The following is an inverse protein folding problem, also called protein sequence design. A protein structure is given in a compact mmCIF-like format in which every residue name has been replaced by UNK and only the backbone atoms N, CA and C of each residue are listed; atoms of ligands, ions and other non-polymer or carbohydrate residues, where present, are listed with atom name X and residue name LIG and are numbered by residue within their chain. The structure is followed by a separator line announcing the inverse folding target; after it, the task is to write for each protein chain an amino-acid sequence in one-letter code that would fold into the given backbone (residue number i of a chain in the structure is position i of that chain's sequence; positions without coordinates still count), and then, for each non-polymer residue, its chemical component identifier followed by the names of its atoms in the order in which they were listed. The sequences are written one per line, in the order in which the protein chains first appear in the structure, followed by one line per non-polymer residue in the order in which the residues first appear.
data_IF_061596921591
#
_entry.id   IF_061596921591
#
_cell.length_a   1.000
_cell.length_b   1.000
_cell.length_c   1.000
_cell.angle_alpha   90.00
_cell.angle_beta   90.00
_cell.angle_gamma   90.00
#
_symmetry.space_group_name_H-M   'P 1'
#
loop_
_entity.id
_entity.type
_entity.pdbx_description
1 polymer ?
#
# COMPACT_ATOMS: atom_id res chain seq x y z
N UNK A 1 -18.26 -19.10 4.56
CA UNK A 1 -16.92 -18.92 3.34
C UNK A 1 -16.22 -18.28 3.40
N UNK A 2 -15.02 -18.86 3.21
CA UNK A 2 -14.17 -17.43 3.71
C UNK A 2 -13.71 -17.03 2.24
N UNK A 3 -13.51 -15.77 2.67
CA UNK A 3 -13.60 -14.52 1.07
C UNK A 3 -11.71 -15.18 0.91
N UNK A 4 -12.03 -15.84 -0.54
CA UNK A 4 -10.63 -15.52 -1.24
C UNK A 4 -9.73 -14.27 -1.29
N UNK A 5 -8.83 -14.29 -1.64
CA UNK A 5 -7.93 -12.96 -1.80
C UNK A 5 -8.00 -12.45 -2.72
N UNK A 6 -8.72 -12.62 -3.82
CA UNK A 6 -8.75 -11.82 -5.06
C UNK A 6 -10.33 -11.44 -5.16
N UNK A 7 -10.97 -11.59 -4.08
CA UNK A 7 -12.42 -10.98 -3.56
C UNK A 7 -12.93 -9.59 -3.14
N UNK A 8 -11.54 -9.69 -1.99
CA UNK A 8 -10.89 -8.84 -0.98
C UNK A 8 -10.22 -7.84 -1.95
N UNK A 9 -9.26 -7.90 -2.93
CA UNK A 9 -8.66 -7.44 -3.55
C UNK A 9 -9.71 -6.59 -4.74
N UNK A 10 -10.38 -7.38 -5.29
CA UNK A 10 -11.57 -6.68 -6.02
C UNK A 10 -12.86 -5.55 -5.44
N UNK A 11 -12.90 -6.23 -4.11
CA UNK A 11 -13.95 -5.26 -3.13
C UNK A 11 -12.86 -3.91 -2.99
N UNK A 12 -11.42 -4.09 -2.35
CA UNK A 12 -10.90 -2.90 -2.46
C UNK A 12 -10.65 -2.00 -3.32
N UNK A 13 -10.71 -2.54 -4.42
CA UNK A 13 -10.15 -1.82 -5.68
C UNK A 13 -11.52 -1.31 -5.75
N UNK A 14 -12.82 -1.37 -6.13
CA UNK A 14 -13.75 -0.76 -6.12
C UNK A 14 -14.07 0.35 -5.03
N UNK A 15 -13.75 -0.06 -3.75
CA UNK A 15 -13.88 0.79 -2.91
C UNK A 15 -13.17 2.13 -2.85
N UNK A 16 -11.60 1.67 -3.80
CA UNK A 16 -10.56 2.91 -3.88
C UNK A 16 -11.09 4.14 -5.36
N UNK A 17 -11.41 3.45 -6.43
CA UNK A 17 -12.68 3.79 -7.37
C UNK A 17 -13.65 5.07 -6.99
N UNK A 18 -14.67 4.14 -5.88
CA UNK A 18 -15.68 5.19 -5.19
C UNK A 18 -15.66 6.22 -4.49
N UNK A 19 -13.69 6.03 -3.77
CA UNK A 19 -13.79 7.05 -2.83
C UNK A 19 -12.71 8.18 -4.06
N UNK A 20 -12.10 8.00 -5.22
CA UNK A 20 -11.45 8.60 -5.78
C UNK A 20 -10.16 8.55 -5.84
N UNK A 21 -9.77 7.50 -4.68
CA UNK A 21 -8.13 7.51 -5.16
C UNK A 21 -7.38 6.97 -6.67
N UNK A 22 -6.07 7.17 -6.59
CA UNK A 22 -5.08 7.04 -7.85
C UNK A 22 -4.54 5.79 -6.84
N UNK A 23 -4.38 4.39 -7.86
CA UNK A 23 -3.94 3.36 -7.47
C UNK A 23 -3.09 2.52 -8.16
N UNK A 24 -2.36 1.77 -7.72
CA UNK A 24 -1.19 0.75 -8.52
C UNK A 24 -0.99 -0.69 -7.79
N UNK A 25 -1.33 -1.74 -8.25
CA UNK A 25 -1.34 -2.85 -7.93
C UNK A 25 0.10 -3.97 -8.82
N UNK A 26 0.97 -4.36 -8.36
CA UNK A 26 1.66 -4.69 -9.55
C UNK A 26 1.02 -6.64 -9.55
N UNK A 27 0.81 -6.50 -10.85
CA UNK A 27 0.55 -7.73 -11.11
C UNK A 27 0.97 -9.13 -11.61
N UNK A 28 1.71 -10.30 -11.34
CA UNK A 28 2.53 -10.66 -11.94
C UNK A 28 2.30 -11.12 -13.79
N UNK A 29 2.77 -11.03 -14.06
CA UNK A 29 2.45 -11.08 -15.84
C UNK A 29 3.32 -12.47 -16.57
N UNK A 30 2.36 -13.02 -17.23
CA UNK A 30 3.15 -14.15 -17.66
C UNK A 30 4.27 -14.36 -18.70
N UNK A 31 5.11 -14.60 -18.10
CA UNK A 31 6.28 -14.44 -19.50
C UNK A 31 6.88 -15.50 -20.71
N UNK A 32 7.18 -15.59 -21.35
CA UNK A 32 8.01 -16.95 -22.17
C UNK A 32 9.38 -16.66 -21.74
N UNK A 33 10.26 -16.91 -21.14
CA UNK A 33 11.99 -17.22 -21.66
C UNK A 33 12.53 -18.54 -21.86
N UNK A 34 13.18 -18.76 -22.71
CA UNK A 34 14.22 -19.86 -22.95
C UNK A 34 12.78 -21.25 -23.32
N UNK A 35 11.72 -20.62 -24.40
CA UNK A 35 10.68 -21.76 -24.64
C UNK A 35 9.50 -21.69 -23.31
N UNK A 36 9.79 -21.99 -22.09
CA UNK A 36 9.25 -21.96 -20.97
C UNK A 36 8.48 -20.86 -20.21
N UNK A 37 7.04 -20.98 -19.99
CA UNK A 37 6.65 -19.95 -19.48
C UNK A 37 6.82 -19.87 -17.82
N UNK A 38 7.03 -18.39 -17.19
CA UNK A 38 7.05 -18.30 -15.60
C UNK A 38 6.11 -17.36 -16.01
N UNK A 39 6.13 -17.29 -14.48
CA UNK A 39 5.10 -15.57 -13.72
C UNK A 39 5.95 -14.99 -13.56
N UNK A 40 6.17 -13.49 -13.60
CA UNK A 40 7.33 -12.77 -13.12
C UNK A 40 6.05 -11.46 -13.03
N UNK A 41 6.37 -10.96 -11.81
CA UNK A 41 6.19 -9.03 -11.95
C UNK A 41 7.68 -8.35 -12.89
N UNK A 42 6.91 -7.75 -13.30
CA UNK A 42 8.00 -6.87 -14.04
C UNK A 42 7.74 -5.54 -13.48
N UNK A 43 9.50 -5.80 -12.80
CA UNK A 43 10.04 -4.57 -11.95
C UNK A 43 11.64 -4.90 -11.76
N UNK A 44 12.65 -3.89 -11.24
CA UNK A 44 13.78 -3.41 -10.85
C UNK A 44 13.79 -3.55 -9.49
N UNK A 45 14.44 -4.19 -9.19
CA UNK A 45 14.91 -3.73 -7.79
C UNK A 45 14.55 -4.76 -6.50
N UNK A 46 13.95 -4.69 -5.11
CA UNK A 46 13.87 -5.38 -4.35
C UNK A 46 12.61 -6.18 -4.66
N UNK A 47 12.58 -7.64 -4.37
CA UNK A 47 11.05 -8.45 -4.00
C UNK A 47 10.51 -8.19 -3.03
N UNK A 48 9.15 -8.36 -2.87
CA UNK A 48 7.96 -8.32 -1.40
C UNK A 48 7.59 -6.99 -1.79
N UNK A 49 7.62 -6.40 -2.77
CA UNK A 49 6.73 -4.77 -2.92
C UNK A 49 5.45 -5.40 -2.16
N UNK A 50 4.90 -4.23 -1.44
CA UNK A 50 3.68 -4.23 -1.43
C UNK A 50 2.52 -4.50 -2.39
N UNK A 51 1.62 -4.63 -2.22
CA UNK A 51 0.15 -4.82 -3.11
C UNK A 51 0.03 -3.41 -3.32
N UNK A 52 -0.68 -2.44 -2.86
CA UNK A 52 -0.85 -1.31 -3.27
C UNK A 52 -0.21 -0.38 -2.68
N UNK A 53 0.13 0.65 -4.00
CA UNK A 53 0.01 2.65 -3.57
C UNK A 53 -0.83 3.20 -4.31
N UNK A 54 -1.84 3.76 -3.17
CA UNK A 54 -2.70 4.49 -3.56
C UNK A 54 -2.76 5.97 -3.10
N UNK A 55 -3.01 6.75 -3.79
CA UNK A 55 -3.06 8.12 -3.48
C UNK A 55 -4.19 9.41 -4.05
N UNK A 56 -4.71 9.99 -2.92
CA UNK A 56 -6.00 10.80 -3.10
C UNK A 56 -5.57 12.47 -3.17
N UNK A 57 -5.63 13.28 -3.71
CA UNK A 57 -4.93 14.61 -3.95
C UNK A 57 -6.09 15.64 -2.77
N UNK A 58 -6.82 15.57 -2.60
CA UNK A 58 -8.05 16.21 -1.83
C UNK A 58 -7.98 16.29 -0.15
N UNK A 59 -7.86 14.86 -0.12
CA UNK A 59 -7.63 14.10 1.16
C UNK A 59 -5.89 14.46 2.01
N UNK A 60 -4.95 14.69 0.60
CA UNK A 60 -3.80 15.11 0.97
C UNK A 60 -2.77 13.30 1.39
N UNK A 61 -3.21 11.79 1.17
CA UNK A 61 -2.61 10.89 1.85
C UNK A 61 -2.06 10.07 0.41
N UNK A 62 -1.44 9.29 1.32
CA UNK A 62 -0.49 8.44 0.24
C UNK A 62 -0.50 7.00 1.43
N UNK A 63 -0.72 5.95 0.82
CA UNK A 63 -0.90 4.93 1.30
C UNK A 63 0.00 3.82 0.66
N UNK A 64 0.51 2.69 1.48
CA UNK A 64 1.56 1.73 1.19
C UNK A 64 0.18 0.48 1.90
N UNK A 65 -0.75 -0.27 0.89
CA UNK A 65 -1.18 -1.01 1.60
C UNK A 65 -0.78 -2.96 1.27
N UNK A 66 -0.37 -3.71 2.20
CA UNK A 66 -0.86 -5.13 1.95
C UNK A 66 -2.02 -5.81 1.95
N UNK A 67 -2.34 -6.57 0.76
CA UNK A 67 -3.80 -7.25 1.63
C UNK A 67 -3.46 -8.86 1.52
N UNK A 68 -3.90 -8.95 2.67
CA UNK A 68 -4.25 -10.62 3.27
C UNK A 68 -5.36 -11.55 3.35
N UNK A 69 -5.70 -12.61 2.92
CA UNK A 69 -6.46 -13.58 3.54
C UNK A 69 -6.35 -13.24 5.27
N UNK A 70 -7.01 -13.72 6.00
CA UNK A 70 -7.37 -14.04 7.62
C UNK A 70 -6.07 -14.52 7.74
N UNK A 71 -5.67 -15.89 7.00
CA UNK A 71 -4.51 -16.50 7.69
C UNK A 71 -3.30 -16.13 7.03
N UNK A 72 -3.49 -15.63 6.23
CA UNK A 72 -2.12 -15.28 5.11
C UNK A 72 -0.90 -14.64 5.58
N UNK A 73 0.02 -15.01 5.53
CA UNK A 73 1.88 -14.87 6.18
C UNK A 73 2.22 -13.79 5.82
N UNK A 74 3.10 -13.13 6.21
CA UNK A 74 3.66 -11.98 4.87
C UNK A 74 5.09 -12.51 4.95
N UNK A 75 5.58 -12.38 3.74
CA UNK A 75 6.88 -13.48 3.32
C UNK A 75 7.81 -12.44 4.02
N UNK A 76 9.09 -12.84 4.27
CA UNK A 76 10.07 -12.32 4.80
C UNK A 76 10.68 -10.87 3.92
N UNK A 77 10.59 -10.73 2.59
CA UNK A 77 10.94 -9.71 1.80
C UNK A 77 10.05 -8.47 2.11
N UNK A 78 8.60 -9.11 2.08
CA UNK A 78 7.21 -7.79 2.31
C UNK A 78 7.36 -7.59 4.15
N UNK A 79 7.61 -8.01 4.73
CA UNK A 79 7.86 -7.89 6.29
C UNK A 79 9.07 -6.59 6.21
N UNK A 80 10.63 -6.92 5.31
CA UNK A 80 11.35 -6.12 5.30
C UNK A 80 10.97 -4.64 4.66
N UNK A 81 10.02 -4.78 4.01
CA UNK A 81 9.25 -3.35 2.95
C UNK A 81 8.67 -2.77 4.24
N UNK A 82 7.81 -3.58 4.25
CA UNK A 82 6.84 -2.66 5.66
C UNK A 82 7.87 -1.58 6.80
N UNK A 83 8.74 -2.49 7.51
CA UNK A 83 9.44 -2.08 8.57
C UNK A 83 10.60 -0.97 7.93
N UNK A 84 10.84 -1.15 6.74
CA UNK A 84 11.50 -0.36 5.92
C UNK A 84 10.86 1.12 6.07
N UNK A 85 9.32 1.48 5.26
CA UNK A 85 8.29 1.94 5.13
C UNK A 85 8.26 2.66 6.69
N UNK A 86 8.16 2.12 7.68
CA UNK A 86 7.21 2.25 8.85
C UNK A 86 8.66 3.17 9.54
N UNK A 87 9.85 3.11 9.10
CA UNK A 87 11.05 3.45 9.67
C UNK A 87 10.97 5.46 8.73
N UNK A 88 11.05 5.00 7.66
CA UNK A 88 10.62 6.21 7.15
C UNK A 88 9.64 7.13 7.23
N UNK A 89 8.54 6.79 7.18
CA UNK A 89 7.27 7.22 8.06
C UNK A 89 7.42 8.25 9.84
N UNK A 90 8.37 7.27 10.72
CA UNK A 90 8.53 7.64 11.45
C UNK A 90 9.54 8.52 11.21
N UNK A 91 10.40 8.82 10.57
CA UNK A 91 11.45 9.89 10.56
C UNK A 91 11.25 11.57 9.73
N UNK A 92 9.90 11.18 9.04
CA UNK A 92 9.28 12.60 8.65
C UNK A 92 8.71 13.21 10.11
N UNK A 93 8.21 12.08 10.62
CA UNK A 93 7.35 12.82 11.65
C UNK A 93 8.04 13.40 12.53
N UNK A 94 9.28 13.46 12.67
CA UNK A 94 10.60 13.60 13.91
C UNK A 94 11.42 14.84 13.92
N UNK A 95 11.22 15.17 12.06
CA UNK A 95 12.07 16.09 11.44
C UNK A 95 11.24 17.65 11.73
N UNK A 96 11.45 18.72 12.65
CA UNK A 96 11.17 20.09 12.19
C UNK A 96 11.48 20.53 11.02
N UNK A 97 10.86 21.01 9.90
CA UNK A 97 11.59 21.97 8.73
C UNK A 97 11.49 23.14 9.12
N UNK A 98 12.74 23.96 9.48
CA UNK A 98 12.50 25.44 9.83
C UNK A 98 11.62 26.11 8.75
N UNK A 99 10.57 26.62 8.95
CA UNK A 99 9.80 27.32 8.44
C UNK A 99 10.50 29.27 8.38
N UNK A 100 10.70 30.08 7.26
CA UNK A 100 10.86 31.38 7.44
C UNK A 100 9.50 32.10 8.01
N UNK A 101 9.67 33.26 9.15
CA UNK A 101 9.10 33.53 9.97
C UNK A 101 7.93 33.99 9.40
N UNK A 102 6.44 33.86 9.49
CA UNK A 102 5.49 34.04 9.32
C UNK A 102 4.24 33.17 9.15
N UNK A 103 4.10 31.91 8.56
CA UNK A 103 3.34 30.93 8.64
C UNK A 103 3.14 29.97 9.37
N UNK A 104 2.38 29.45 11.08
CA UNK A 104 2.31 28.70 11.40
C UNK A 104 1.83 27.25 10.60
N UNK A 105 2.42 26.67 9.70
CA UNK A 105 2.00 25.75 9.06
C UNK A 105 2.47 24.63 9.74
N UNK A 106 1.76 23.53 10.21
CA UNK A 106 2.19 21.76 11.17
C UNK A 106 2.04 21.28 9.72
N UNK A 107 2.84 21.55 9.23
CA UNK A 107 3.47 20.66 7.50
C UNK A 107 3.99 19.05 8.01
N UNK A 108 3.17 17.67 8.81
CA UNK A 108 3.74 16.74 8.70
C UNK A 108 2.58 15.97 7.71
N UNK A 109 2.88 16.20 6.10
CA UNK A 109 2.67 15.30 5.65
C UNK A 109 3.52 13.94 5.90
N UNK A 110 2.96 12.65 6.01
CA UNK A 110 3.64 11.62 6.25
C UNK A 110 2.54 10.47 5.28
N UNK A 111 3.04 9.86 5.02
CA UNK A 111 2.57 8.30 4.10
C UNK A 111 2.12 7.44 5.25
N UNK A 112 1.46 6.66 4.68
CA UNK A 112 0.62 5.50 5.97
C UNK A 112 1.16 3.94 5.03
N UNK A 113 1.54 3.01 6.08
CA UNK A 113 1.90 1.75 5.85
C UNK A 113 0.76 0.73 6.86
N UNK A 114 0.08 0.23 5.80
CA UNK A 114 -1.06 -1.17 6.46
C UNK A 114 -1.15 -2.58 5.94
N UNK A 115 -0.73 -3.43 6.92
CA UNK A 115 -1.23 -4.78 6.23
C UNK A 115 -2.89 -5.01 6.67
N UNK A 116 -3.61 -4.93 5.31
CA UNK A 116 -5.34 -5.05 5.79
C UNK A 116 -5.79 -6.59 5.37
N UNK A 117 -6.69 -7.14 6.33
CA UNK A 117 -7.55 -7.93 6.27
C UNK A 117 -9.30 -7.86 6.12
N UNK A 118 -10.02 -9.01 5.42
CA UNK A 118 -11.31 -8.84 4.60
C UNK A 118 -11.66 -9.02 6.54
N UNK A 119 -11.42 -9.34 7.15
CA UNK A 119 -12.52 -9.00 9.09
C UNK A 119 -11.85 -7.34 9.17
N UNK A 120 -11.27 -6.41 8.26
CA UNK A 120 -10.95 -5.02 8.92
C UNK A 120 -11.87 -4.43 7.28
N UNK A 121 -12.95 -4.71 6.65
CA UNK A 121 -13.56 -3.97 5.79
C UNK A 121 -14.17 -2.35 6.29
N UNK A 122 -14.94 -2.66 7.54
CA UNK A 122 -15.46 -1.58 8.16
C UNK A 122 -14.30 -0.81 8.65
N UNK A 123 -13.23 -0.89 9.19
CA UNK A 123 -11.60 -0.14 9.47
C UNK A 123 -11.69 0.62 8.20
N UNK A 124 -11.49 -0.77 7.27
CA UNK A 124 -10.68 0.17 5.98
C UNK A 124 -11.88 0.96 5.07
N UNK A 125 -13.05 1.01 5.02
CA UNK A 125 -14.11 1.70 4.60
C UNK A 125 -13.89 3.37 5.28
N UNK A 126 -14.10 3.13 7.17
CA UNK A 126 -14.07 4.70 7.41
C UNK A 126 -12.61 4.84 7.37
N UNK A 127 -11.32 4.52 7.54
CA UNK A 127 -10.20 4.90 6.99
C UNK A 127 -9.96 5.69 5.50
N UNK A 128 -10.78 4.86 4.37
CA UNK A 128 -10.36 5.62 3.21
C UNK A 128 -11.47 6.83 2.81
N UNK A 129 -12.65 6.34 3.37
CA UNK A 129 -13.64 7.60 3.32
C UNK A 129 -13.06 9.10 3.36
#
# INVERSE_FOLDING_TARGET
MELKESDFASWFEDLLDTYGYKWMHPRPARVKRGGVEIYETAYSGHKGYLDYTIAHEVKQRLIFAELKSETGKLSPDQQLWIDTLKECQRQITLTPVPIPIGRKLKLFYSFEVYVWRPSQRDEIEVILK
#
